data_IF_974911598398
#
_entry.id   IF_974911598398
#
_cell.length_a   1.000
_cell.length_b   1.000
_cell.length_c   1.000
_cell.angle_alpha   90.00
_cell.angle_beta   90.00
_cell.angle_gamma   90.00
#
_symmetry.space_group_name_H-M   'P 1'
#
loop_
_entity.id
_entity.type
_entity.pdbx_description
1 polymer ?
#
# COMPACT_ATOMS: atom_id res chain seq x y z
N UNK A 1 -21.47 8.78 -1.96
CA UNK A 1 -20.46 8.29 -1.24
C UNK A 1 -19.23 8.27 -2.10
N UNK A 2 -19.33 6.73 -3.11
CA UNK A 2 -17.99 7.12 -3.57
C UNK A 2 -17.13 7.75 -4.44
N UNK A 3 -17.71 8.64 -5.45
CA UNK A 3 -17.51 9.61 -6.18
C UNK A 3 -16.77 10.75 -4.88
N UNK A 4 -17.39 10.89 -4.33
CA UNK A 4 -16.64 11.95 -3.05
C UNK A 4 -14.99 11.21 -2.55
N UNK A 5 -14.70 9.85 -2.26
CA UNK A 5 -13.91 9.50 -1.91
C UNK A 5 -12.64 9.57 -3.16
N UNK A 6 -13.26 8.94 -4.36
CA UNK A 6 -12.05 9.20 -5.07
C UNK A 6 -11.65 10.53 -5.28
N UNK A 7 -12.75 11.78 -5.25
CA UNK A 7 -12.72 13.33 -5.06
C UNK A 7 -11.51 13.15 -4.42
N UNK A 8 -11.74 13.25 -3.04
CA UNK A 8 -10.43 12.98 -2.40
C UNK A 8 -8.81 12.79 -2.80
N UNK A 9 -9.51 11.62 -3.59
CA UNK A 9 -7.92 10.67 -3.55
C UNK A 9 -7.05 11.57 -4.26
N UNK A 10 -8.43 12.22 -5.55
CA UNK A 10 -7.63 12.96 -7.05
C UNK A 10 -7.45 14.53 -6.55
N UNK A 11 -7.73 14.71 -5.16
CA UNK A 11 -7.34 16.37 -5.03
C UNK A 11 -5.49 16.31 -4.27
N UNK A 12 -5.07 15.32 -4.18
CA UNK A 12 -4.20 15.01 -3.69
C UNK A 12 -2.96 15.37 -4.60
N UNK A 13 -2.26 16.15 -4.46
CA UNK A 13 -1.83 16.91 -5.28
C UNK A 13 -0.32 15.77 -5.82
N UNK A 14 0.07 14.94 -5.08
CA UNK A 14 1.55 14.05 -5.32
C UNK A 14 0.97 12.00 -5.12
N UNK A 15 1.44 11.92 -5.63
CA UNK A 15 1.45 10.04 -5.72
C UNK A 15 1.74 9.61 -4.33
N UNK A 16 3.01 10.21 -3.91
CA UNK A 16 3.33 9.92 -1.99
C UNK A 16 2.38 10.45 -1.18
N UNK A 17 1.50 11.37 -1.43
CA UNK A 17 0.27 11.86 -0.64
C UNK A 17 -0.87 10.61 -0.78
N UNK A 18 -1.04 10.64 -2.25
CA UNK A 18 -1.83 9.29 -1.80
C UNK A 18 -1.40 8.17 -1.75
N UNK A 19 -0.68 7.71 -1.26
CA UNK A 19 0.29 6.60 -1.11
C UNK A 19 0.18 6.52 0.52
N UNK A 20 -0.01 7.73 1.19
CA UNK A 20 0.05 8.19 2.40
C UNK A 20 -1.42 8.21 2.84
N UNK A 21 -2.17 8.37 2.28
CA UNK A 21 -3.30 8.17 2.70
C UNK A 21 -4.44 6.88 2.59
N UNK A 22 -3.55 6.21 1.52
CA UNK A 22 -4.16 4.46 1.56
C UNK A 22 -3.65 3.81 2.66
N UNK A 23 -2.32 4.06 2.79
CA UNK A 23 -1.47 3.43 3.99
C UNK A 23 -2.69 3.74 5.32
N UNK A 24 -3.13 4.98 5.13
CA UNK A 24 -3.66 5.25 6.64
C UNK A 24 -4.74 4.25 6.84
N UNK A 25 -6.04 3.84 5.93
CA UNK A 25 -6.36 3.17 5.79
C UNK A 25 -6.44 1.69 5.94
N UNK A 26 -5.15 0.97 5.69
CA UNK A 26 -4.38 -0.05 5.80
C UNK A 26 -3.63 -0.70 7.00
N UNK A 27 -4.79 -1.46 7.82
CA UNK A 27 -3.79 -2.37 9.04
C UNK A 27 -3.35 -3.37 9.53
N UNK A 28 -2.09 -3.57 9.02
CA UNK A 28 -1.59 -5.17 9.27
C UNK A 28 -2.12 -5.56 10.71
N UNK A 29 -2.96 -7.34 10.57
CA UNK A 29 -2.63 -7.78 11.83
C UNK A 29 -1.74 -8.96 11.79
N UNK A 30 -1.63 -9.20 13.08
CA UNK A 30 -0.64 -10.49 12.99
C UNK A 30 -1.67 -11.87 12.76
N UNK A 31 -1.00 -13.08 12.15
CA UNK A 31 -1.85 -14.00 11.80
C UNK A 31 -1.92 -14.38 12.80
N UNK A 32 -2.98 -14.99 13.71
CA UNK A 32 -3.31 -15.77 14.21
C UNK A 32 -3.28 -17.41 13.50
N UNK A 33 -2.17 -18.01 13.65
CA UNK A 33 -2.03 -19.17 13.42
C UNK A 33 -2.53 -20.32 14.68
N UNK A 34 -3.44 -20.81 14.61
CA UNK A 34 -4.06 -22.46 14.35
C UNK A 34 -2.62 -23.78 15.04
N UNK A 35 -3.15 -24.55 15.32
CA UNK A 35 -1.69 -25.78 15.21
C UNK A 35 -1.81 -26.02 14.03
N UNK A 36 -0.32 -26.18 13.10
CA UNK A 36 -0.17 -26.60 11.45
C UNK A 36 -0.87 -27.68 11.68
N UNK A 37 -1.77 -28.48 10.70
CA UNK A 37 -1.72 -30.05 10.41
C UNK A 37 -0.83 -30.79 9.32
N UNK A 38 0.01 -29.84 8.96
CA UNK A 38 0.66 -30.03 7.64
C UNK A 38 2.07 -29.69 7.80
N UNK A 39 2.92 -30.38 7.19
CA UNK A 39 4.56 -30.51 7.68
C UNK A 39 4.73 -28.68 6.86
N UNK A 40 5.45 -27.65 7.28
CA UNK A 40 5.82 -26.03 7.35
C UNK A 40 6.11 -26.26 5.49
N UNK A 41 6.67 -27.18 4.99
CA UNK A 41 7.66 -27.28 3.19
C UNK A 41 6.12 -27.26 2.66
N UNK A 42 4.99 -27.67 2.81
CA UNK A 42 3.81 -27.69 1.49
C UNK A 42 2.78 -26.64 2.05
N UNK A 43 2.79 -25.99 3.33
CA UNK A 43 1.89 -24.80 3.87
C UNK A 43 2.39 -23.36 2.73
N UNK A 44 1.02 -22.84 1.98
CA UNK A 44 1.64 -21.64 1.50
C UNK A 44 0.82 -20.80 2.65
N UNK A 45 2.11 -20.59 4.05
CA UNK A 45 1.66 -19.63 4.77
C UNK A 45 1.46 -18.32 4.34
N UNK A 46 0.25 -17.64 4.71
CA UNK A 46 0.35 -15.85 4.80
C UNK A 46 1.12 -15.40 5.99
N UNK A 47 1.75 -14.44 5.00
CA UNK A 47 2.79 -13.87 6.48
C UNK A 47 2.06 -12.58 7.26
N UNK A 48 1.36 -12.26 6.85
CA UNK A 48 0.16 -11.29 7.56
C UNK A 48 -1.24 -10.95 6.69
N UNK A 49 -1.92 -10.79 7.75
CA UNK A 49 -3.68 -10.65 7.20
C UNK A 49 -3.71 -8.96 7.35
N UNK A 50 -5.25 -8.31 6.16
CA UNK A 50 -5.04 -6.58 6.30
C UNK A 50 -5.91 -6.52 6.46
N UNK A 51 -6.33 -5.41 7.79
CA UNK A 51 -7.97 -5.05 7.57
C UNK A 51 -7.79 -3.56 6.93
N UNK A 52 -8.64 -3.41 6.09
CA UNK A 52 -8.88 -2.17 4.83
C UNK A 52 -10.45 -1.63 5.51
N UNK A 53 -10.07 0.14 5.41
CA UNK A 53 -10.90 0.75 6.46
C UNK A 53 -11.19 1.68 5.24
N UNK A 54 -12.67 2.10 5.32
CA UNK A 54 -12.98 3.51 4.56
C UNK A 54 -13.78 4.20 5.08
N UNK A 55 -13.45 5.76 4.67
CA UNK A 55 -14.64 6.50 5.81
C UNK A 55 -15.59 6.46 5.24
N UNK A 56 -16.80 6.56 6.38
CA UNK A 56 -17.95 6.89 5.38
C UNK A 56 -18.51 8.42 5.77
N UNK A 57 -19.28 9.25 4.64
CA UNK A 57 -19.41 10.43 5.25
C UNK A 57 -20.59 10.33 6.67
N UNK A 58 -20.32 11.31 7.69
CA UNK A 58 -20.49 11.34 8.77
C UNK A 58 -19.98 10.50 10.07
N UNK A 59 -18.63 10.67 10.15
CA UNK A 59 -17.52 10.26 10.90
C UNK A 59 -17.21 8.85 11.84
N UNK A 60 -17.79 8.15 10.48
CA UNK A 60 -17.86 6.63 10.45
C UNK A 60 -16.61 6.08 10.00
N UNK A 61 -16.13 4.87 10.72
CA UNK A 61 -14.90 4.11 9.83
C UNK A 61 -15.56 2.58 9.87
N UNK A 62 -15.74 2.41 8.14
CA UNK A 62 -16.12 1.17 7.94
C UNK A 62 -15.07 0.28 7.93
N UNK A 63 -14.74 -1.00 8.55
CA UNK A 63 -14.32 -2.36 7.80
C UNK A 63 -14.27 -2.91 6.62
N UNK A 64 -13.68 -2.95 5.62
CA UNK A 64 -14.24 -3.57 4.20
C UNK A 64 -13.44 -5.34 3.87
N UNK A 65 -13.78 -5.45 2.89
CA UNK A 65 -13.08 -6.28 2.28
C UNK A 65 -12.23 -5.48 1.02
N UNK A 66 -11.12 -6.02 0.90
CA UNK A 66 -10.20 -5.62 -0.13
C UNK A 66 -10.66 -5.33 -1.42
N UNK A 67 -11.80 -6.14 -2.01
CA UNK A 67 -12.47 -6.07 -3.10
C UNK A 67 -13.62 -4.74 -3.01
N UNK A 68 -13.85 -4.53 -2.18
CA UNK A 68 -14.77 -3.39 -1.85
C UNK A 68 -14.44 -2.13 -1.83
N UNK A 69 -12.88 -2.44 -0.93
CA UNK A 69 -12.01 -1.41 -0.52
C UNK A 69 -11.59 -1.06 -2.15
N UNK A 70 -11.20 -1.99 -3.07
CA UNK A 70 -10.21 -1.10 -4.78
C UNK A 70 -11.43 -0.44 -5.52
N UNK A 71 -12.91 -1.26 -4.91
CA UNK A 71 -13.93 -0.17 -5.98
C UNK A 71 -14.52 1.20 -5.54
N UNK A 72 -14.33 1.14 -4.37
CA UNK A 72 -14.94 2.22 -4.03
C UNK A 72 -13.53 3.67 -4.05
N UNK A 73 -12.13 2.93 -3.69
CA UNK A 73 -11.38 3.74 -4.13
C UNK A 73 -10.87 3.78 -5.72
N UNK A 74 -11.65 2.90 -6.37
CA UNK A 74 -11.26 3.19 -7.81
C UNK A 74 -9.69 3.10 -7.99
N UNK A 75 -9.29 1.77 -7.12
CA UNK A 75 -7.65 1.41 -7.46
C UNK A 75 -7.75 0.37 -7.77
N UNK A 76 -6.58 -0.05 -8.38
CA UNK A 76 -5.71 -1.34 -9.06
C UNK A 76 -5.32 -2.75 -8.12
N UNK A 77 -5.48 -4.25 -7.73
CA UNK A 77 -4.85 -4.67 -7.16
C UNK A 77 -3.24 -4.75 -6.87
N UNK A 78 -2.98 -4.35 -7.80
CA UNK A 78 -1.01 -4.09 -7.60
C UNK A 78 -0.64 -2.56 -7.09
N UNK A 79 -1.67 -1.51 -7.07
CA UNK A 79 -1.66 -0.39 -5.93
C UNK A 79 -1.80 -1.10 -4.84
N UNK A 80 -2.12 -2.00 -4.50
CA UNK A 80 -2.43 -2.21 -2.69
C UNK A 80 -1.09 -3.37 -2.44
N UNK A 81 -1.09 -4.42 -3.10
CA UNK A 81 0.07 -5.26 -3.23
C UNK A 81 1.59 -4.37 -3.04
N UNK A 82 1.48 -3.36 -3.69
CA UNK A 82 2.98 -2.24 -3.56
C UNK A 82 3.10 -1.82 -2.21
N UNK A 83 1.73 -0.96 -1.45
CA UNK A 83 1.87 -0.61 -0.36
C UNK A 83 2.07 -1.54 0.49
N UNK A 84 1.43 -2.46 0.46
CA UNK A 84 1.29 -3.51 1.27
C UNK A 84 2.92 -3.82 1.95
N UNK A 85 3.66 -4.18 0.57
CA UNK A 85 5.07 -4.81 0.39
C UNK A 85 6.12 -3.64 1.00
N UNK A 86 6.05 -2.66 0.91
CA UNK A 86 6.69 -1.33 1.31
C UNK A 86 6.14 -0.86 3.29
N UNK A 87 4.68 -1.53 3.54
CA UNK A 87 4.31 -1.60 4.95
C UNK A 87 5.45 -2.48 5.77
N UNK A 88 4.62 -4.21 4.84
CA UNK A 88 6.23 -4.83 5.66
C UNK A 88 7.51 -4.63 5.44
N UNK A 89 8.46 -4.35 4.66
CA UNK A 89 9.73 -3.78 4.90
C UNK A 89 10.11 -2.64 5.57
N UNK A 90 9.31 -1.53 5.63
CA UNK A 90 9.88 -0.72 5.82
C UNK A 90 8.99 0.48 6.95
N UNK A 91 7.81 -0.39 7.35
CA UNK A 91 6.99 0.18 8.11
C UNK A 91 5.89 1.25 7.57
N UNK A 92 6.35 2.32 6.59
CA UNK A 92 6.04 3.65 6.29
C UNK A 92 5.65 3.18 4.58
N UNK A 93 4.41 4.45 4.20
CA UNK A 93 4.33 4.56 2.94
C UNK A 93 5.55 4.53 1.88
N UNK A 94 5.25 4.09 0.28
CA UNK A 94 6.44 3.84 -0.27
C UNK A 94 6.17 5.30 -0.47
N UNK A 95 7.85 6.03 -1.22
CA UNK A 95 7.54 7.71 -1.57
C UNK A 95 7.86 7.37 -2.96
N UNK A 96 7.14 8.16 -3.84
CA UNK A 96 7.86 8.47 -5.33
C UNK A 96 8.99 8.28 -5.85
N UNK A 97 9.43 7.48 -6.67
CA UNK A 97 10.89 7.43 -6.88
C UNK A 97 10.98 7.76 -8.64
N UNK A 98 9.48 7.66 -9.47
CA UNK A 98 9.69 8.73 -10.86
C UNK A 98 10.81 9.28 -11.05
N UNK A 99 11.30 9.20 -12.37
CA UNK A 99 12.39 10.36 -12.24
C UNK A 99 14.06 10.42 -11.84
N UNK A 100 13.62 9.48 -10.48
CA UNK A 100 14.94 9.14 -9.97
C UNK A 100 16.03 7.97 -10.14
N UNK A 101 17.16 8.00 -11.80
CA UNK A 101 17.34 6.96 -12.25
C UNK A 101 19.08 7.69 -11.32
N UNK A 102 19.57 6.60 -10.47
CA UNK A 102 21.06 6.43 -10.65
C UNK A 102 21.83 5.94 -11.26
N UNK A 103 21.08 5.27 -12.22
CA UNK A 103 22.27 4.45 -13.27
C UNK A 103 22.26 5.42 -14.56
N UNK A 104 22.74 6.78 -14.30
CA UNK A 104 23.34 7.91 -15.37
C UNK A 104 23.76 8.81 -14.40
N UNK A 105 25.09 8.43 -14.31
CA UNK A 105 26.15 9.79 -13.63
C UNK A 105 26.17 10.63 -14.38
N UNK A 106 26.16 11.61 -14.98
CA UNK A 106 26.39 12.70 -16.16
C UNK A 106 27.75 13.34 -15.42
N UNK A 107 28.71 13.13 -14.61
CA UNK A 107 29.72 13.38 -13.87
C UNK A 107 30.83 12.63 -14.49
N UNK A 108 31.36 13.44 -15.23
CA UNK A 108 32.71 13.06 -15.42
C UNK A 108 33.77 12.71 -14.30
N UNK A 109 34.42 11.97 -13.70
CA UNK A 109 35.27 11.96 -13.01
C UNK A 109 36.42 13.13 -13.59
N UNK A 110 37.01 13.63 -11.97
CA UNK A 110 38.09 14.53 -11.93
C UNK A 110 39.36 13.99 -12.25
N UNK A 111 39.00 12.53 -12.49
CA UNK A 111 40.72 12.03 -12.97
C UNK A 111 41.22 12.02 -14.47
N UNK A 112 40.22 12.62 -15.23
CA UNK A 112 40.58 13.21 -16.93
C UNK A 112 40.57 14.65 -16.96
N UNK A 113 41.29 15.31 -16.34
CA UNK A 113 41.68 17.04 -16.29
C UNK A 113 43.21 16.85 -16.25
#
# INVERSE_FOLDING_TARGET
MRHQIIRHINLKESLTEQNSYLRGLISVLPIQRGRPRNVEAKANLREASYLYRVRCAGDGVATQEIVCFLSIHGIKRKKIEYLVSSLKTKGNAPKDKRGKHHNHCSKLSDEIL
#
